data_IF_498377604080
#
_entry.id   IF_498377604080
#
_cell.length_a   1.000
_cell.length_b   1.000
_cell.length_c   1.000
_cell.angle_alpha   90.00
_cell.angle_beta   90.00
_cell.angle_gamma   90.00
#
_symmetry.space_group_name_H-M   'P 1'
#
loop_
_entity.id
_entity.type
_entity.pdbx_description
1 polymer ?
#
# COMPACT_ATOMS: atom_id res chain seq x y z
N UNK A 1 -6.51 18.62 19.77
CA UNK A 1 -7.41 19.42 19.89
C UNK A 1 -6.89 19.11 21.44
N UNK A 2 -5.85 19.90 21.91
CA UNK A 2 -4.92 19.74 23.33
C UNK A 2 -6.34 21.29 23.77
N UNK A 3 -6.83 21.62 25.09
CA UNK A 3 -7.15 22.84 25.04
C UNK A 3 -6.03 23.23 25.97
N UNK A 4 -6.04 24.44 25.51
CA UNK A 4 -4.68 25.09 26.35
C UNK A 4 -5.48 26.60 27.07
N UNK A 5 -5.15 26.01 28.42
CA UNK A 5 -5.76 27.38 29.19
C UNK A 5 -4.98 28.45 29.56
N UNK A 6 -4.98 29.48 29.09
CA UNK A 6 -4.79 30.69 29.45
C UNK A 6 -5.56 31.07 30.87
N UNK A 7 -4.87 30.90 31.97
CA UNK A 7 -5.11 31.84 33.27
C UNK A 7 -5.60 33.67 33.15
N UNK A 8 -7.01 33.21 33.07
CA UNK A 8 -7.90 34.46 32.76
C UNK A 8 -9.24 34.28 32.44
N UNK A 9 -9.53 33.38 31.98
CA UNK A 9 -11.03 33.04 31.77
C UNK A 9 -10.58 32.22 29.77
N UNK A 10 -11.91 31.97 29.55
CA UNK A 10 -11.89 31.37 27.85
C UNK A 10 -11.79 31.93 26.95
N UNK A 11 -10.82 32.26 26.43
CA UNK A 11 -10.33 33.07 25.24
C UNK A 11 -9.17 31.94 24.30
N UNK A 12 -10.00 31.64 22.82
CA UNK A 12 -9.03 30.88 21.80
C UNK A 12 -7.56 31.39 21.60
N UNK A 13 -6.84 30.36 20.93
CA UNK A 13 -5.68 30.33 20.67
C UNK A 13 -5.38 31.60 20.03
N UNK A 14 -6.09 32.14 19.18
CA UNK A 14 -5.79 33.19 18.05
C UNK A 14 -5.46 34.44 19.10
N UNK A 15 -6.49 34.32 19.84
CA UNK A 15 -6.30 35.65 20.68
C UNK A 15 -5.34 35.61 21.66
N UNK A 16 -4.51 34.82 22.40
CA UNK A 16 -3.51 34.78 23.13
C UNK A 16 -2.46 34.87 22.36
N UNK A 17 -2.37 33.65 21.01
CA UNK A 17 -1.02 34.53 20.32
C UNK A 17 -1.10 35.73 19.85
N UNK A 18 -2.19 36.48 19.34
CA UNK A 18 -2.24 38.00 19.16
C UNK A 18 -1.18 38.83 19.91
N UNK A 19 -1.95 39.04 20.99
CA UNK A 19 -1.67 39.01 22.44
C UNK A 19 -0.22 39.08 22.57
N UNK A 20 0.61 37.98 22.30
CA UNK A 20 1.91 38.02 22.42
C UNK A 20 2.76 38.58 21.53
N UNK A 21 2.27 38.55 20.26
CA UNK A 21 2.49 39.33 19.06
C UNK A 21 2.94 40.96 19.31
N UNK A 22 2.48 41.49 20.05
CA UNK A 22 2.35 42.89 19.67
C UNK A 22 3.53 43.74 21.05
N UNK A 23 4.29 42.26 22.25
CA UNK A 23 5.09 42.60 22.97
C UNK A 23 4.61 43.03 24.29
N UNK A 24 3.38 43.00 24.13
CA UNK A 24 2.51 43.69 25.48
C UNK A 24 2.42 43.09 26.61
N UNK A 25 3.37 41.69 26.91
CA UNK A 25 2.47 41.10 28.06
C UNK A 25 3.67 41.27 28.74
N UNK A 26 2.93 41.86 30.48
CA UNK A 26 3.62 42.22 31.82
C UNK A 26 3.46 40.60 32.31
N UNK A 27 4.63 39.80 33.09
CA UNK A 27 4.87 39.08 32.89
C UNK A 27 3.84 38.12 34.23
N UNK A 28 3.06 38.75 34.48
CA UNK A 28 1.81 38.54 35.47
C UNK A 28 0.43 37.69 35.02
N UNK A 29 0.23 37.80 33.51
CA UNK A 29 -0.96 37.30 32.91
C UNK A 29 -0.56 35.70 32.44
N UNK A 30 0.63 35.17 32.12
CA UNK A 30 0.82 33.70 32.26
C UNK A 30 1.29 32.92 32.82
N UNK A 31 0.40 32.53 33.61
CA UNK A 31 -0.10 31.66 34.81
C UNK A 31 0.62 30.58 34.40
N UNK A 32 1.37 29.74 35.49
CA UNK A 32 1.48 27.77 35.04
C UNK A 32 0.17 27.42 34.98
N UNK A 33 -0.32 26.92 33.61
CA UNK A 33 -1.55 25.77 33.75
C UNK A 33 -1.10 25.25 32.00
N UNK A 34 -0.44 24.61 31.93
CA UNK A 34 -0.26 24.16 30.44
C UNK A 34 1.32 24.19 30.36
N UNK A 35 1.88 23.24 29.28
CA UNK A 35 3.10 23.45 28.64
C UNK A 35 3.41 24.51 27.57
N UNK A 36 3.07 26.12 28.30
CA UNK A 36 3.51 26.82 27.47
C UNK A 36 3.41 28.12 28.58
N UNK A 37 5.10 28.41 28.70
CA UNK A 37 5.46 30.13 29.25
C UNK A 37 5.50 31.14 27.97
N UNK A 38 5.52 32.07 28.71
CA UNK A 38 6.23 33.54 27.72
C UNK A 38 7.47 34.02 28.59
N UNK A 39 8.24 33.98 27.57
CA UNK A 39 9.36 35.09 28.04
C UNK A 39 9.48 36.19 27.51
N UNK A 40 9.35 37.71 28.22
CA UNK A 40 9.88 38.95 27.80
C UNK A 40 11.33 38.98 27.11
N UNK A 41 12.12 38.62 27.18
CA UNK A 41 13.77 38.43 26.84
C UNK A 41 13.48 37.68 25.55
N UNK A 42 12.42 36.67 24.72
CA UNK A 42 12.92 35.80 24.27
C UNK A 42 11.36 35.41 23.50
N UNK A 43 10.56 36.35 23.75
CA UNK A 43 9.00 36.11 23.40
C UNK A 43 8.41 34.81 23.60
N UNK A 44 6.96 34.32 23.34
CA UNK A 44 6.51 32.87 23.34
C UNK A 44 7.80 31.48 23.59
N UNK A 45 8.10 30.94 24.50
CA UNK A 45 8.70 30.09 24.87
C UNK A 45 8.31 28.39 24.19
N UNK A 46 9.47 27.85 24.10
CA UNK A 46 9.39 26.24 23.43
C UNK A 46 8.39 25.95 23.91
N UNK A 47 7.70 24.60 23.63
CA UNK A 47 7.19 23.78 23.82
C UNK A 47 7.68 22.42 24.58
N UNK A 48 9.17 22.12 24.64
CA UNK A 48 9.57 21.50 25.32
C UNK A 48 10.77 21.67 26.05
N UNK A 49 10.99 23.17 26.09
CA UNK A 49 11.89 23.58 27.15
C UNK A 49 11.83 25.14 27.34
N UNK A 50 12.42 25.22 29.07
CA UNK A 50 12.17 26.81 28.95
C UNK A 50 13.16 27.74 28.25
N UNK A 51 12.77 28.48 27.92
CA UNK A 51 14.23 29.53 26.77
C UNK A 51 14.44 29.32 25.49
N UNK A 52 13.91 28.20 25.07
CA UNK A 52 14.18 28.06 23.43
C UNK A 52 13.37 28.92 22.62
N UNK A 53 13.85 28.80 21.05
CA UNK A 53 13.50 29.94 20.52
C UNK A 53 12.31 29.24 19.42
N UNK A 54 11.60 29.67 18.91
CA UNK A 54 10.89 29.25 17.58
C UNK A 54 11.19 28.28 16.53
N UNK A 55 12.42 28.32 16.25
CA UNK A 55 12.69 27.34 15.63
C UNK A 55 13.42 26.56 15.97
N UNK A 56 13.83 25.90 17.66
CA UNK A 56 13.77 24.69 18.27
C UNK A 56 12.28 23.73 18.54
N UNK A 57 11.37 24.52 18.54
CA UNK A 57 10.04 24.38 18.59
C UNK A 57 9.74 23.94 16.94
N UNK A 58 10.22 24.16 16.18
CA UNK A 58 9.54 23.92 14.74
C UNK A 58 10.31 22.22 14.21
N UNK A 59 11.47 22.39 14.88
CA UNK A 59 12.56 21.23 14.85
C UNK A 59 12.01 19.88 15.75
N UNK A 60 11.95 20.71 17.24
CA UNK A 60 11.28 19.39 18.24
C UNK A 60 9.71 18.99 18.01
N UNK A 61 9.12 19.98 16.89
CA UNK A 61 7.51 19.06 16.56
C UNK A 61 8.07 18.27 15.72
N UNK A 62 8.66 18.95 14.67
CA UNK A 62 9.26 17.75 13.37
C UNK A 62 9.77 16.35 13.51
N UNK A 63 10.67 15.89 14.89
CA UNK A 63 11.06 15.66 15.12
C UNK A 63 10.37 14.61 15.92
N UNK A 64 9.00 14.83 16.75
CA UNK A 64 8.43 14.16 17.21
C UNK A 64 7.51 13.85 16.44
N UNK A 65 6.63 14.33 15.37
CA UNK A 65 6.06 14.07 13.89
C UNK A 65 6.96 12.38 13.46
N UNK A 66 7.99 12.60 13.18
CA UNK A 66 8.92 11.41 12.56
C UNK A 66 8.86 10.85 13.46
N UNK A 67 8.96 10.54 14.73
CA UNK A 67 9.24 9.27 15.79
C UNK A 67 7.65 8.81 15.53
N UNK A 68 6.54 9.78 16.06
CA UNK A 68 5.31 8.99 15.70
C UNK A 68 5.35 8.49 14.75
N UNK A 69 5.50 8.74 13.64
CA UNK A 69 4.91 8.25 12.14
C UNK A 69 5.81 6.77 12.18
N UNK A 70 6.86 6.74 12.74
CA UNK A 70 7.64 5.12 12.45
C UNK A 70 7.47 4.50 13.44
N UNK A 71 6.80 5.11 15.27
CA UNK A 71 6.25 4.30 15.76
C UNK A 71 5.07 3.60 15.73
N UNK A 72 4.21 4.29 14.45
CA UNK A 72 2.90 3.78 14.04
C UNK A 72 3.02 2.96 13.36
N UNK A 73 4.05 2.93 12.59
CA UNK A 73 4.45 2.13 11.10
C UNK A 73 4.96 0.64 11.95
N UNK A 74 5.87 1.01 13.18
CA UNK A 74 6.34 -0.35 13.60
C UNK A 74 5.08 -1.01 14.10
N UNK A 75 4.19 -0.32 14.92
CA UNK A 75 2.71 -1.03 15.61
C UNK A 75 2.57 -1.85 14.59
N UNK A 76 1.86 -0.96 13.56
CA UNK A 76 1.19 -1.82 12.72
C UNK A 76 1.86 -2.81 11.56
N UNK A 77 3.17 -2.90 11.65
CA UNK A 77 3.73 -4.08 11.14
C UNK A 77 3.88 -4.95 12.17
N UNK A 78 4.15 -4.67 13.36
CA UNK A 78 3.89 -5.75 14.09
C UNK A 78 2.73 -6.43 14.46
N UNK A 79 1.34 -5.75 14.63
CA UNK A 79 0.40 -6.11 14.69
C UNK A 79 -0.21 -7.33 13.81
N UNK A 80 0.18 -6.97 12.50
CA UNK A 80 -0.26 -7.31 11.21
C UNK A 80 0.79 -9.26 11.12
N UNK A 81 2.43 -8.85 11.76
CA UNK A 81 2.98 -9.85 11.56
C UNK A 81 2.60 -10.93 12.72
N UNK A 82 2.07 -10.45 14.05
CA UNK A 82 2.02 -11.31 15.32
C UNK A 82 0.93 -12.29 14.57
N UNK A 83 -0.40 -11.38 14.07
CA UNK A 83 -1.37 -11.79 14.15
C UNK A 83 -1.13 -13.07 12.59
N UNK A 84 -0.68 -12.71 11.89
CA UNK A 84 -0.31 -13.46 10.41
C UNK A 84 0.22 -14.99 11.50
N UNK A 85 1.15 -14.99 12.36
CA UNK A 85 1.60 -16.01 12.88
C UNK A 85 0.81 -16.74 13.65
N UNK A 86 0.03 -16.47 14.85
CA UNK A 86 -1.41 -17.08 15.29
C UNK A 86 -2.30 -17.58 14.67
N UNK A 87 -2.27 -17.29 13.40
CA UNK A 87 -3.71 -17.68 12.60
C UNK A 87 -2.81 -19.25 11.51
N UNK A 88 -1.32 -19.27 11.28
CA UNK A 88 -0.93 -20.08 11.01
C UNK A 88 -0.46 -21.15 11.86
N UNK A 89 -0.85 -20.75 13.12
CA UNK A 89 -0.82 -21.95 14.14
C UNK A 89 -2.31 -22.53 14.68
N UNK A 90 -3.19 -21.93 13.88
CA UNK A 90 -4.59 -22.38 14.15
C UNK A 90 -4.92 -23.50 13.01
N UNK A 91 -5.56 -24.65 13.75
CA UNK A 91 -6.17 -25.88 12.74
C UNK A 91 -7.14 -25.49 11.08
N UNK A 92 -6.16 -25.74 10.66
CA UNK A 92 -7.00 -24.95 9.21
C UNK A 92 -8.64 -25.62 9.01
N UNK A 93 -8.93 -26.92 9.71
CA UNK A 93 -10.39 -27.66 9.92
C UNK A 93 -11.25 -26.24 10.45
N UNK A 94 -10.88 -26.14 11.35
CA UNK A 94 -11.48 -24.95 12.38
C UNK A 94 -11.39 -23.70 11.42
N UNK A 95 -10.83 -22.86 10.71
CA UNK A 95 -10.99 -22.14 10.10
C UNK A 95 -12.05 -21.99 8.91
N UNK A 96 -11.73 -23.67 8.28
CA UNK A 96 -12.85 -23.94 6.84
C UNK A 96 -14.14 -23.65 7.50
N UNK A 97 -14.47 -24.63 8.91
CA UNK A 97 -16.00 -24.57 9.26
C UNK A 97 -16.76 -23.54 9.68
N UNK A 98 -15.58 -22.57 9.90
CA UNK A 98 -16.25 -21.10 10.63
C UNK A 98 -16.29 -20.32 9.55
N UNK A 99 -15.46 -20.49 8.45
CA UNK A 99 -15.66 -19.79 6.91
C UNK A 99 -16.63 -20.50 5.92
N UNK A 100 -17.30 -21.88 6.43
CA UNK A 100 -18.44 -22.10 5.38
C UNK A 100 -19.81 -21.93 5.74
N UNK A 101 -20.01 -20.80 5.72
CA UNK A 101 -21.45 -20.34 5.79
C UNK A 101 -22.00 -19.28 4.98
N UNK A 102 -23.37 -19.46 4.59
CA UNK A 102 -23.87 -18.71 3.88
C UNK A 102 -23.27 -17.02 3.47
N UNK A 103 -23.21 -16.34 2.12
CA UNK A 103 -22.30 -15.18 2.32
C UNK A 103 -22.63 -14.25 2.82
N UNK A 104 -23.74 -14.09 3.00
CA UNK A 104 -24.95 -12.93 3.86
C UNK A 104 -24.06 -12.96 5.54
N UNK A 105 -23.90 -14.20 5.46
CA UNK A 105 -23.29 -14.42 7.31
C UNK A 105 -21.59 -14.08 7.19
N UNK A 106 -21.30 -14.47 6.21
CA UNK A 106 -19.65 -14.22 6.49
C UNK A 106 -19.74 -12.65 5.68
N UNK A 107 -20.50 -11.71 5.14
CA UNK A 107 -20.35 -10.58 5.09
C UNK A 107 -20.93 -9.94 6.88
N UNK A 108 -21.86 -10.67 6.98
CA UNK A 108 -21.78 -9.81 8.76
C UNK A 108 -20.42 -10.09 9.86
N UNK A 109 -19.75 -11.23 9.54
CA UNK A 109 -18.38 -11.68 10.47
C UNK A 109 -17.50 -10.97 9.83
N UNK A 110 -17.29 -10.45 8.74
CA UNK A 110 -16.38 -9.39 7.80
C UNK A 110 -16.23 -7.76 8.64
N UNK A 111 -18.26 -7.65 8.95
CA UNK A 111 -18.13 -6.07 9.11
C UNK A 111 -17.98 -6.26 10.66
N UNK A 112 -18.42 -7.25 11.32
CA UNK A 112 -18.15 -7.53 12.87
C UNK A 112 -16.89 -7.72 13.20
N UNK A 113 -16.23 -8.44 12.65
CA UNK A 113 -14.56 -8.13 12.95
C UNK A 113 -13.89 -6.60 12.62
N UNK A 114 -14.27 -6.35 11.60
CA UNK A 114 -13.49 -4.97 11.35
C UNK A 114 -14.25 -3.95 12.55
N UNK A 115 -15.43 -3.79 13.16
CA UNK A 115 -15.79 -2.82 14.10
C UNK A 115 -15.04 -3.59 15.42
N UNK A 116 -14.37 -4.44 15.85
CA UNK A 116 -14.10 -4.77 16.86
C UNK A 116 -12.58 -4.36 16.92
N UNK A 117 -11.86 -5.06 15.49
CA UNK A 117 -10.28 -4.37 15.51
C UNK A 117 -10.01 -2.95 14.89
N UNK A 118 -11.10 -2.55 14.37
CA UNK A 118 -11.06 -0.95 13.51
C UNK A 118 -9.93 -1.15 13.01
N UNK A 119 -10.09 -2.18 11.88
CA UNK A 119 -8.48 -2.25 10.69
C UNK A 119 -9.30 -3.49 10.32
N UNK A 120 -9.58 -2.94 8.75
CA UNK A 120 -10.25 -3.75 7.23
C UNK A 120 -8.59 -4.60 6.69
N UNK A 121 -7.69 -3.85 6.99
CA UNK A 121 -6.57 -4.43 6.49
C UNK A 121 -5.87 -5.49 7.24
N UNK A 122 -5.77 -5.71 8.55
CA UNK A 122 -6.23 -7.12 9.56
C UNK A 122 -6.83 -8.20 8.66
N UNK A 123 -8.04 -7.84 8.45
CA UNK A 123 -8.99 -8.62 7.81
C UNK A 123 -8.83 -9.18 6.71
N UNK A 124 -8.09 -8.55 5.86
CA UNK A 124 -7.71 -8.81 4.67
C UNK A 124 -6.35 -9.55 4.23
N UNK A 125 -5.07 -9.02 5.38
CA UNK A 125 -4.01 -9.68 5.05
C UNK A 125 -4.52 -11.23 5.85
N UNK A 126 -4.97 -11.70 6.96
CA UNK A 126 -5.06 -12.79 6.80
C UNK A 126 -5.90 -13.46 6.06
N UNK A 127 -7.10 -13.04 5.14
CA UNK A 127 -7.60 -13.40 4.24
C UNK A 127 -6.91 -14.34 2.93
N UNK A 128 -5.70 -13.13 2.84
CA UNK A 128 -5.04 -13.48 1.75
C UNK A 128 -4.13 -14.84 1.56
N UNK A 129 -3.19 -15.23 2.34
CA UNK A 129 -2.35 -16.02 2.54
C UNK A 129 -3.34 -17.55 2.81
N UNK A 130 -4.61 -17.11 3.30
CA UNK A 130 -5.19 -19.16 3.34
C UNK A 130 -6.09 -18.62 2.51
N UNK A 131 -6.28 -17.66 0.95
CA UNK A 131 -6.85 -18.30 -0.01
C UNK A 131 -6.09 -18.43 -0.94
N UNK A 132 -4.73 -18.34 -0.75
CA UNK A 132 -3.27 -18.53 -1.08
C UNK A 132 -2.80 -20.10 -1.38
N UNK A 133 -3.17 -20.68 0.01
CA UNK A 133 -2.74 -21.82 1.05
C UNK A 133 -3.90 -22.72 0.52
N UNK A 134 -5.44 -22.32 -0.42
CA UNK A 134 -6.67 -22.95 -0.78
C UNK A 134 -7.40 -23.96 0.39
N UNK A 135 -6.71 -23.05 1.56
CA UNK A 135 -7.61 -23.03 2.92
C UNK A 135 -9.19 -22.22 2.85
N UNK A 136 -9.09 -21.18 1.91
CA UNK A 136 -10.59 -20.81 1.49
C UNK A 136 -10.43 -20.70 0.24
N UNK A 137 -11.67 -20.52 -0.18
CA UNK A 137 -11.64 -20.10 -1.23
C UNK A 137 -12.04 -18.52 -1.65
N UNK A 138 -11.30 -17.79 -3.16
CA UNK A 138 -11.93 -16.85 -3.11
C UNK A 138 -13.61 -16.19 -3.40
N UNK A 139 -14.42 -17.17 -3.17
CA UNK A 139 -15.82 -16.75 -3.71
C UNK A 139 -16.41 -16.70 -1.61
N UNK A 140 -15.44 -17.38 -0.98
CA UNK A 140 -15.51 -16.75 0.38
C UNK A 140 -15.12 -15.66 0.90
N UNK A 141 -14.08 -15.49 0.69
CA UNK A 141 -13.27 -13.93 1.09
C UNK A 141 -13.66 -13.00 0.06
N UNK A 142 -14.36 -12.93 -0.58
CA UNK A 142 -15.54 -11.72 -1.44
C UNK A 142 -16.59 -11.23 -0.11
N UNK A 143 -17.48 -11.82 0.20
CA UNK A 143 -18.40 -11.24 0.87
C UNK A 143 -18.17 -10.71 2.34
N UNK A 144 -16.49 -11.49 2.77
CA UNK A 144 -16.28 -10.98 3.82
C UNK A 144 -15.34 -9.54 4.02
N UNK A 145 -14.65 -9.96 2.55
CA UNK A 145 -13.68 -8.57 2.27
C UNK A 145 -15.32 -6.91 1.98
N UNK A 146 -16.41 -7.44 1.26
CA UNK A 146 -17.51 -6.48 1.37
C UNK A 146 -18.03 -6.21 2.88
N UNK A 147 -18.29 -6.98 3.83
CA UNK A 147 -18.16 -7.03 4.85
C UNK A 147 -17.37 -5.93 5.55
N UNK A 148 -15.74 -6.39 5.77
CA UNK A 148 -14.99 -5.61 6.17
C UNK A 148 -15.21 -4.01 5.42
N UNK A 149 -15.37 -3.94 4.89
CA UNK A 149 -15.45 -2.50 4.19
C UNK A 149 -16.53 -1.39 4.56
N UNK A 150 -18.28 -1.87 4.94
CA UNK A 150 -18.94 -1.90 5.77
C UNK A 150 -18.46 -1.09 7.34
N UNK A 151 -18.05 -2.37 7.90
CA UNK A 151 -17.13 -2.27 9.14
C UNK A 151 -16.67 -0.54 9.27
N UNK A 152 -15.90 -0.65 8.31
CA UNK A 152 -14.97 0.49 8.37
C UNK A 152 -15.66 1.96 8.22
N UNK A 153 -16.53 1.73 8.08
CA UNK A 153 -17.52 2.72 7.50
C UNK A 153 -18.11 3.34 8.92
N UNK A 154 -18.05 2.34 10.21
CA UNK A 154 -18.41 2.59 11.50
C UNK A 154 -17.61 3.37 12.06
N UNK A 155 -16.32 3.54 12.18
CA UNK A 155 -15.07 4.20 12.42
C UNK A 155 -15.63 5.38 12.52
N UNK A 156 -15.89 6.10 10.82
CA UNK A 156 -16.04 7.39 10.66
C UNK A 156 -17.07 7.84 10.88
N UNK A 157 -18.38 7.18 12.00
CA UNK A 157 -19.76 7.72 11.98
C UNK A 157 -19.31 7.51 13.33
N UNK A 158 -19.18 6.51 14.17
CA UNK A 158 -18.44 6.99 15.57
C UNK A 158 -17.38 8.57 15.60
N UNK A 159 -16.75 8.37 14.77
CA UNK A 159 -15.61 9.73 14.83
C UNK A 159 -16.60 10.96 14.43
N UNK A 160 -17.69 11.07 13.88
CA UNK A 160 -18.38 12.03 13.38
C UNK A 160 -19.50 12.29 14.78
N UNK A 161 -20.05 11.58 15.47
CA UNK A 161 -20.87 11.85 16.81
C UNK A 161 -20.04 12.28 17.64
N UNK A 162 -18.33 12.11 17.82
CA UNK A 162 -17.95 12.39 18.99
C UNK A 162 -17.71 14.11 18.53
N UNK A 163 -17.69 14.19 17.31
CA UNK A 163 -17.31 15.99 16.36
C UNK A 163 -18.24 16.67 16.67
N UNK A 164 -19.93 16.44 17.28
CA UNK A 164 -20.92 16.96 17.13
C UNK A 164 -20.79 17.95 15.55
N UNK A 165 -20.47 17.62 14.60
CA UNK A 165 -20.32 18.26 12.94
C UNK A 165 -21.57 17.75 12.58
N UNK A 166 -22.70 18.14 12.12
CA UNK A 166 -23.42 17.91 10.39
C UNK A 166 -22.90 17.75 9.69
N UNK A 167 -21.69 17.96 9.25
CA UNK A 167 -20.80 18.03 7.96
C UNK A 167 -20.00 16.66 8.32
N UNK A 168 -19.36 16.62 9.10
CA UNK A 168 -19.00 15.21 9.09
C UNK A 168 -19.75 14.00 9.56
N UNK A 169 -20.92 13.91 9.94
CA UNK A 169 -21.97 13.19 10.22
C UNK A 169 -23.00 12.98 8.62
N UNK A 170 -22.88 13.86 7.82
CA UNK A 170 -23.23 13.66 6.58
C UNK A 170 -21.92 12.86 5.72
N UNK A 171 -20.81 13.32 5.68
CA UNK A 171 -19.63 12.91 5.31
C UNK A 171 -19.73 11.03 5.15
N UNK A 172 -19.84 10.96 6.78
CA UNK A 172 -19.54 9.21 7.13
C UNK A 172 -21.32 8.64 6.51
N UNK A 173 -22.39 9.53 6.51
CA UNK A 173 -23.48 8.30 6.13
C UNK A 173 -23.09 8.61 4.69
N UNK A 174 -22.85 9.18 3.63
CA UNK A 174 -22.13 9.11 2.47
C UNK A 174 -21.15 8.16 1.92
N UNK A 175 -20.55 7.64 3.00
CA UNK A 175 -19.44 6.82 3.09
C UNK A 175 -19.90 5.01 3.37
N UNK A 176 -21.23 5.18 4.37
CA UNK A 176 -22.16 4.16 4.39
C UNK A 176 -22.59 3.78 3.36
N UNK A 177 -23.47 4.73 2.69
CA UNK A 177 -24.60 4.40 1.85
C UNK A 177 -23.49 4.04 0.40
N UNK A 178 -22.67 5.04 0.07
CA UNK A 178 -21.68 4.37 -1.23
C UNK A 178 -21.53 3.06 -1.07
N UNK A 179 -21.38 2.32 0.54
CA UNK A 179 -20.70 1.24 0.26
C UNK A 179 -21.77 0.07 -0.03
N UNK A 180 -23.18 -0.06 0.97
CA UNK A 180 -24.07 -0.68 1.21
C UNK A 180 -24.54 -0.71 -0.64
N UNK A 181 -24.95 0.75 -1.13
CA UNK A 181 -25.16 0.73 -2.21
C UNK A 181 -24.41 0.02 -3.32
N UNK A 182 -23.19 -0.16 -3.31
CA UNK A 182 -22.27 -1.00 -4.06
C UNK A 182 -22.61 -2.28 -3.96
N UNK A 183 -22.70 -2.74 -2.56
CA UNK A 183 -22.98 -4.25 -2.00
C UNK A 183 -24.18 -4.83 -2.78
N UNK A 184 -24.70 -4.38 -3.06
CA UNK A 184 -26.26 -4.27 -3.40
C UNK A 184 -26.51 -4.60 -5.03
N UNK A 185 -25.62 -3.71 -5.38
CA UNK A 185 -24.81 -3.61 -6.73
C UNK A 185 -24.30 -4.83 -7.26
N UNK A 186 -23.34 -4.90 -6.60
CA UNK A 186 -22.31 -5.98 -7.11
C UNK A 186 -22.19 -7.57 -6.42
N UNK A 187 -22.77 -7.58 -4.93
CA UNK A 187 -22.98 -8.56 -4.65
C UNK A 187 -23.92 -9.84 -4.40
N UNK A 188 -25.60 -9.57 -5.13
CA UNK A 188 -26.59 -9.89 -5.20
C UNK A 188 -26.79 -10.69 -6.28
N UNK A 189 -25.85 -9.91 -7.28
CA UNK A 189 -26.40 -10.18 -8.98
C UNK A 189 -25.12 -11.47 -9.39
N UNK A 190 -25.47 -12.84 -9.76
CA UNK A 190 -25.06 -13.48 -10.05
C UNK A 190 -23.76 -12.99 -10.91
N UNK A 191 -23.99 -12.41 -12.20
CA UNK A 191 -23.33 -11.97 -13.33
C UNK A 191 -22.17 -10.72 -12.79
N UNK A 192 -22.90 -9.38 -11.89
CA UNK A 192 -21.64 -8.72 -11.43
C UNK A 192 -21.25 -9.44 -10.09
N UNK A 193 -21.12 -10.50 -9.31
CA UNK A 193 -20.38 -11.17 -8.28
C UNK A 193 -19.18 -11.55 -9.63
N UNK A 194 -19.61 -12.11 -10.88
CA UNK A 194 -18.60 -12.94 -11.10
C UNK A 194 -17.31 -11.95 -12.09
N UNK A 195 -17.44 -10.46 -11.91
CA UNK A 195 -16.77 -9.58 -12.77
C UNK A 195 -15.28 -9.53 -11.73
N UNK A 196 -15.54 -9.11 -10.29
CA UNK A 196 -14.22 -8.91 -9.48
C UNK A 196 -13.75 -10.32 -9.37
N UNK A 197 -14.64 -11.53 -8.99
CA UNK A 197 -13.68 -12.65 -8.98
C UNK A 197 -12.72 -13.11 -10.38
N UNK A 198 -13.81 -12.86 -11.53
CA UNK A 198 -13.00 -13.39 -12.85
C UNK A 198 -11.62 -12.43 -12.93
N UNK A 199 -11.86 -11.32 -12.38
CA UNK A 199 -11.08 -10.35 -12.40
C UNK A 199 -9.42 -10.44 -11.35
N UNK A 200 -9.87 -11.26 -10.05
CA UNK A 200 -8.93 -11.59 -9.15
C UNK A 200 -7.73 -12.61 -9.76
N UNK A 201 -9.03 -13.56 -10.32
CA UNK A 201 -8.55 -14.71 -10.81
C UNK A 201 -7.07 -14.14 -12.31
N UNK A 202 -7.82 -13.42 -12.83
CA UNK A 202 -6.61 -13.14 -13.92
C UNK A 202 -6.03 -12.37 -14.08
N UNK A 203 -6.18 -11.24 -12.71
CA UNK A 203 -4.93 -10.54 -12.50
C UNK A 203 -3.70 -11.71 -11.61
N UNK A 204 -4.29 -12.50 -10.90
CA UNK A 204 -3.23 -13.84 -10.09
C UNK A 204 -2.46 -14.60 -11.41
N UNK A 205 -3.40 -14.87 -12.57
CA UNK A 205 -2.49 -15.52 -13.60
C UNK A 205 -1.34 -14.44 -14.57
N UNK A 206 -1.51 -13.79 -14.80
CA UNK A 206 -0.93 -12.85 -15.09
C UNK A 206 0.41 -11.94 -14.27
N UNK A 207 0.37 -11.78 -12.86
CA UNK A 207 1.45 -11.82 -11.87
C UNK A 207 2.29 -12.69 -11.47
N UNK A 208 1.46 -13.82 -11.38
CA UNK A 208 2.80 -15.58 -12.02
C UNK A 208 3.41 -15.51 -13.22
N UNK A 209 3.00 -14.76 -14.30
CA UNK A 209 3.49 -14.92 -15.30
C UNK A 209 4.83 -13.68 -15.18
N UNK A 210 4.52 -12.55 -14.75
CA UNK A 210 5.66 -11.58 -14.62
C UNK A 210 5.43 -10.46 -13.44
N UNK A 211 6.83 -10.64 -12.73
CA UNK A 211 6.64 -9.48 -11.25
C UNK A 211 6.60 -8.07 -11.52
N UNK A 212 6.57 -7.98 -12.59
CA UNK A 212 6.08 -6.25 -12.97
C UNK A 212 4.99 -5.88 -13.46
N UNK A 213 4.00 -7.03 -13.20
CA UNK A 213 2.49 -6.51 -13.34
C UNK A 213 1.64 -5.90 -11.89
N UNK A 214 2.15 -6.15 -10.69
CA UNK A 214 1.50 -5.37 -9.80
C UNK A 214 1.91 -4.10 -9.28
N UNK A 215 3.57 -3.58 -9.71
CA UNK A 215 3.80 -2.74 -9.54
C UNK A 215 2.75 -1.69 -10.85
N UNK A 216 3.19 -2.39 -12.08
CA UNK A 216 2.10 -1.20 -13.09
C UNK A 216 0.83 -1.06 -12.80
N UNK A 217 0.24 -2.34 -12.14
CA UNK A 217 -1.45 -2.25 -11.71
C UNK A 217 -1.76 -1.25 -10.95
N UNK A 218 -0.83 -1.29 -9.69
CA UNK A 218 -0.77 0.13 -8.51
C UNK A 218 -0.47 1.19 -9.30
N UNK A 219 0.32 1.87 -9.56
CA UNK A 219 0.74 3.02 -10.48
C UNK A 219 -0.50 3.42 -11.38
N UNK A 220 -0.87 2.25 -12.88
CA UNK A 220 -2.28 2.88 -13.14
C UNK A 220 -3.56 3.04 -12.66
N UNK A 221 -3.67 2.41 -11.75
CA UNK A 221 -5.02 2.09 -10.85
C UNK A 221 -5.28 3.26 -9.94
N UNK A 222 -4.23 3.73 -9.43
CA UNK A 222 -4.07 4.02 -7.78
C UNK A 222 -3.72 6.04 -8.46
N UNK A 223 -3.27 5.84 -9.36
CA UNK A 223 -2.44 7.59 -9.69
C UNK A 223 -2.60 7.87 -10.98
N UNK A 224 -2.19 7.17 -12.22
CA UNK A 224 -2.42 7.55 -13.47
C UNK A 224 -4.29 7.88 -13.49
N UNK A 225 -5.19 6.73 -13.13
CA UNK A 225 -6.64 7.10 -13.26
C UNK A 225 -7.39 7.70 -12.81
N UNK A 226 -7.11 7.91 -11.01
CA UNK A 226 -7.45 8.62 -10.36
C UNK A 226 -7.22 10.22 -10.64
N UNK A 227 -5.61 10.41 -11.22
CA UNK A 227 -5.19 12.07 -11.56
C UNK A 227 -6.04 12.32 -13.15
N UNK A 228 -5.58 11.26 -14.19
CA UNK A 228 -7.00 11.43 -15.36
C UNK A 228 -8.19 11.68 -15.14
N UNK A 229 -9.13 11.35 -14.25
CA UNK A 229 -10.65 11.65 -13.84
C UNK A 229 -10.57 12.97 -13.60
N UNK A 230 -9.79 13.25 -12.18
CA UNK A 230 -9.79 14.63 -12.24
C UNK A 230 -8.90 15.91 -13.14
N UNK A 231 -8.21 15.31 -13.64
CA UNK A 231 -8.00 16.11 -14.84
C UNK A 231 -9.06 16.56 -15.60
N UNK A 232 -9.87 15.65 -15.95
CA UNK A 232 -11.11 15.40 -16.76
C UNK A 232 -11.68 16.60 -16.04
N UNK A 233 -12.15 15.99 -14.64
CA UNK A 233 -13.22 17.11 -13.86
C UNK A 233 -12.81 18.49 -13.98
N UNK A 234 -12.02 18.98 -13.61
CA UNK A 234 -11.52 20.33 -13.34
C UNK A 234 -12.15 21.07 -14.76
N UNK A 235 -11.58 20.16 -16.06
CA UNK A 235 -12.25 20.97 -17.36
C UNK A 235 -13.46 21.40 -16.75
N UNK A 236 -14.53 20.76 -16.78
CA UNK A 236 -15.80 21.00 -16.65
C UNK A 236 -16.17 21.95 -15.31
N UNK A 237 -15.38 22.18 -14.54
CA UNK A 237 -15.06 23.44 -13.57
C UNK A 237 -15.25 24.91 -13.26
N UNK A 238 -14.03 24.62 -14.31
CA UNK A 238 -13.66 26.22 -14.77
C UNK A 238 -14.89 27.40 -15.56
N UNK A 239 -16.36 26.55 -15.96
CA UNK A 239 -17.70 27.89 -16.35
C UNK A 239 -17.24 28.19 -17.62
N UNK A 240 -15.92 28.16 -18.13
CA UNK A 240 -15.24 28.89 -19.87
C UNK A 240 -16.06 27.62 -20.56
N UNK A 241 -17.04 27.84 -21.71
CA UNK A 241 -17.73 27.27 -23.18
C UNK A 241 -16.14 26.38 -23.43
N UNK A 242 -15.04 27.02 -23.80
CA UNK A 242 -14.29 26.28 -24.54
C UNK A 242 -13.45 25.25 -23.87
N UNK A 243 -13.29 25.13 -22.43
CA UNK A 243 -13.32 23.90 -21.53
C UNK A 243 -13.91 22.54 -21.52
N UNK A 244 -15.14 22.91 -21.44
CA UNK A 244 -16.40 22.27 -21.24
C UNK A 244 -16.58 21.47 -22.74
N UNK A 245 -16.31 22.15 -23.85
CA UNK A 245 -16.19 21.40 -25.13
C UNK A 245 -14.58 20.86 -25.18
N UNK A 246 -13.86 21.00 -24.64
CA UNK A 246 -13.02 20.28 -24.89
C UNK A 246 -12.84 19.11 -23.73
N UNK A 247 -13.34 19.10 -22.50
CA UNK A 247 -14.15 17.89 -21.74
C UNK A 247 -14.69 17.09 -21.99
N UNK A 248 -15.77 17.51 -23.23
CA UNK A 248 -16.72 16.37 -23.48
C UNK A 248 -16.20 15.58 -24.44
N UNK A 249 -15.36 16.22 -25.48
CA UNK A 249 -14.83 15.62 -26.96
C UNK A 249 -14.04 14.32 -25.87
N UNK A 250 -12.67 15.09 -25.17
CA UNK A 250 -11.89 14.03 -24.46
C UNK A 250 -12.87 12.85 -23.73
N UNK A 251 -13.62 13.36 -22.68
CA UNK A 251 -14.78 11.98 -22.10
C UNK A 251 -15.06 10.97 -23.72
N UNK A 252 -15.85 11.69 -25.00
CA UNK A 252 -16.13 10.71 -25.87
C UNK A 252 -15.16 10.23 -26.65
N UNK A 253 -13.63 10.49 -26.36
CA UNK A 253 -12.30 9.83 -27.08
C UNK A 253 -12.48 8.81 -26.40
N UNK A 254 -12.46 9.09 -24.33
CA UNK A 254 -11.71 8.11 -24.04
C UNK A 254 -12.81 6.86 -23.81
N UNK A 255 -14.07 7.04 -23.78
CA UNK A 255 -15.28 6.20 -23.75
C UNK A 255 -15.54 5.25 -25.25
N UNK A 256 -15.11 6.26 -26.42
CA UNK A 256 -14.71 5.14 -27.66
C UNK A 256 -13.44 4.57 -27.56
N UNK A 257 -12.40 4.79 -27.05
CA UNK A 257 -11.25 4.08 -26.79
C UNK A 257 -10.94 2.75 -25.81
N UNK A 258 -12.04 2.94 -24.73
CA UNK A 258 -12.33 1.91 -23.50
C UNK A 258 -13.51 0.35 -24.66
N UNK A 259 -14.52 0.70 -25.85
CA UNK A 259 -14.97 -0.03 -26.28
C UNK A 259 -14.23 -0.54 -27.66
N UNK A 260 -13.26 0.57 -28.09
CA UNK A 260 -12.53 0.14 -28.64
C UNK A 260 -11.66 -1.43 -28.18
N UNK A 261 -11.25 -0.97 -26.74
CA UNK A 261 -9.97 -1.62 -26.28
C UNK A 261 -10.80 -2.58 -26.18
N UNK A 262 -12.14 -2.85 -24.92
CA UNK A 262 -12.64 -3.84 -24.73
C UNK A 262 -13.42 -5.15 -25.67
N UNK A 263 -13.56 -4.88 -27.37
CA UNK A 263 -13.57 -5.13 -28.16
C UNK A 263 -12.83 -5.69 -28.74
N UNK A 264 -11.59 -5.06 -29.00
CA UNK A 264 -10.43 -5.84 -29.22
C UNK A 264 -9.92 -6.99 -27.98
N UNK A 265 -10.13 -6.82 -27.22
CA UNK A 265 -9.71 -7.96 -25.74
C UNK A 265 -10.66 -8.77 -25.99
N UNK A 266 -11.77 -8.29 -26.36
CA UNK A 266 -13.15 -9.90 -26.30
C UNK A 266 -13.06 -10.71 -27.38
N UNK A 267 -12.94 -10.13 -28.72
CA UNK A 267 -13.14 -10.67 -30.07
C UNK A 267 -11.56 -10.19 -31.07
N UNK A 268 -10.71 -10.22 -30.87
CA UNK A 268 -9.45 -9.78 -31.45
C UNK A 268 -7.95 -9.99 -31.01
N UNK A 269 -8.09 -11.44 -30.49
CA UNK A 269 -6.81 -11.83 -29.87
C UNK A 269 -5.79 -11.33 -28.99
N UNK A 270 -6.49 -10.46 -28.45
CA UNK A 270 -5.80 -8.96 -27.81
C UNK A 270 -5.09 -10.02 -26.41
N UNK A 271 -5.76 -10.66 -25.85
CA UNK A 271 -5.51 -11.55 -24.58
C UNK A 271 -4.54 -12.67 -24.85
N UNK A 272 -4.76 -13.40 -26.17
CA UNK A 272 -3.70 -14.02 -26.22
C UNK A 272 -2.74 -13.36 -26.88
N UNK A 273 -2.15 -12.22 -27.64
CA UNK A 273 -0.81 -11.24 -27.58
C UNK A 273 -0.62 -10.70 -26.79
N UNK A 274 -0.96 -10.32 -25.72
CA UNK A 274 -0.88 -9.77 -24.23
C UNK A 274 -0.06 -11.30 -23.27
N UNK A 275 -0.75 -12.04 -23.15
CA UNK A 275 -0.30 -13.55 -23.08
C UNK A 275 1.42 -13.85 -23.68
N UNK A 276 0.95 -13.92 -24.42
CA UNK A 276 2.57 -13.88 -25.68
C UNK A 276 3.40 -13.41 -24.83
N UNK A 277 3.46 -11.86 -25.05
CA UNK A 277 4.29 -10.64 -25.01
C UNK A 277 4.87 -10.91 -23.72
N UNK A 278 3.88 -11.40 -22.75
CA UNK A 278 4.46 -11.59 -21.06
C UNK A 278 5.43 -12.82 -20.81
N UNK A 279 5.19 -14.06 -22.27
CA UNK A 279 6.39 -15.09 -21.84
C UNK A 279 7.00 -14.94 -22.52
N UNK A 280 7.38 -14.27 -23.62
CA UNK A 280 8.32 -13.73 -24.64
C UNK A 280 9.62 -12.89 -23.49
N UNK A 281 9.02 -11.94 -22.53
CA UNK A 281 9.51 -11.26 -21.61
C UNK A 281 10.25 -12.32 -20.72
N UNK A 282 9.41 -13.45 -20.13
CA UNK A 282 9.85 -14.23 -19.16
C UNK A 282 11.28 -15.34 -19.48
N UNK A 283 10.87 -15.36 -20.98
CA UNK A 283 11.91 -16.85 -21.85
C UNK A 283 13.10 -15.89 -21.68
N UNK A 284 13.10 -14.67 -22.41
CA UNK A 284 14.12 -13.99 -22.64
C UNK A 284 15.11 -13.61 -21.05
N UNK A 285 14.25 -13.57 -19.77
CA UNK A 285 14.69 -13.30 -19.20
C UNK A 285 15.42 -14.70 -17.96
N UNK A 286 14.81 -15.38 -18.23
CA UNK A 286 15.69 -16.52 -18.25
C UNK A 286 16.41 -17.53 -18.85
N UNK A 287 16.65 -17.51 -20.28
CA UNK A 287 17.74 -17.11 -21.15
C UNK A 287 19.06 -16.01 -20.89
N UNK A 288 18.39 -15.34 -20.40
CA UNK A 288 19.80 -14.44 -19.63
C UNK A 288 20.29 -14.59 -18.42
N UNK A 289 19.80 -15.86 -17.64
CA UNK A 289 20.20 -15.84 -16.58
C UNK A 289 20.68 -17.22 -16.64
N UNK A 290 20.73 -18.01 -17.85
CA UNK A 290 21.60 -19.09 -18.11
C UNK A 290 22.31 -18.82 -18.97
N UNK A 291 23.15 -17.83 -19.45
CA UNK A 291 23.95 -17.05 -19.70
C UNK A 291 25.50 -17.71 -19.22
N UNK A 292 25.25 -17.21 -17.92
CA UNK A 292 26.55 -17.78 -17.20
C UNK A 292 26.91 -19.09 -17.22
N UNK A 293 26.13 -20.22 -16.86
CA UNK A 293 26.78 -21.64 -17.01
C UNK A 293 26.66 -22.14 -18.09
N UNK A 294 25.96 -21.73 -19.21
CA UNK A 294 26.14 -21.85 -20.65
C UNK A 294 27.96 -21.43 -21.26
N UNK A 295 28.24 -20.36 -20.54
CA UNK A 295 29.43 -19.73 -21.14
C UNK A 295 30.55 -20.55 -20.08
N UNK A 296 30.35 -21.22 -18.89
CA UNK A 296 31.73 -21.69 -18.07
C UNK A 296 31.21 -23.39 -18.74
N UNK A 297 30.41 -23.65 -18.65
CA UNK A 297 30.02 -24.96 -19.57
C UNK A 297 30.85 -24.69 -20.89
N UNK A 298 30.95 -24.19 -21.64
CA UNK A 298 31.47 -23.92 -22.99
C UNK A 298 33.14 -23.72 -22.81
N UNK A 299 33.54 -23.29 -21.86
CA UNK A 299 34.61 -22.85 -21.35
C UNK A 299 35.74 -24.31 -21.24
N UNK A 300 34.93 -25.03 -19.84
CA UNK A 300 35.54 -26.53 -19.92
C UNK A 300 35.21 -27.60 -21.06
N UNK A 301 34.56 -27.29 -21.91
CA UNK A 301 34.59 -27.83 -23.09
C UNK A 301 35.56 -27.86 -23.91
N UNK A 302 35.94 -26.29 -23.92
CA UNK A 302 37.03 -26.12 -24.96
C UNK A 302 37.90 -26.30 -24.42
N UNK A 303 38.45 -26.13 -22.82
CA UNK A 303 39.65 -26.52 -22.42
C UNK A 303 39.89 -27.83 -22.81
N UNK A 304 38.85 -28.63 -22.57
CA UNK A 304 38.77 -30.40 -22.30
C UNK A 304 39.32 -30.81 -24.27
N UNK A 305 38.90 -30.24 -25.10
CA UNK A 305 39.45 -30.30 -26.37
C UNK A 305 40.49 -29.73 -26.49
N UNK A 306 41.11 -28.25 -26.36
CA UNK A 306 42.38 -28.12 -26.58
C UNK A 306 43.49 -29.23 -26.05
N UNK A 307 43.49 -29.93 -24.78
CA UNK A 307 43.99 -30.48 -24.42
C UNK A 307 44.01 -32.38 -25.12
N UNK A 308 43.28 -32.78 -25.83
CA UNK A 308 43.05 -33.64 -26.39
C UNK A 308 44.04 -33.25 -27.90
N UNK A 309 43.51 -32.19 -28.35
CA UNK A 309 43.46 -32.09 -29.93
C UNK A 309 45.51 -31.48 -30.06
N UNK A 310 45.99 -30.80 -28.58
CA UNK A 310 47.15 -30.18 -29.06
C UNK A 310 47.22 -28.79 -29.32
N UNK A 311 46.46 -28.41 -29.96
CA UNK A 311 46.23 -27.08 -30.08
C UNK A 311 47.08 -25.99 -28.90
N UNK A 312 48.04 -25.18 -29.49
CA UNK A 312 49.05 -24.09 -28.73
C UNK A 312 47.71 -23.35 -28.20
N UNK A 313 47.96 -23.02 -26.70
CA UNK A 313 47.19 -22.11 -26.08
C UNK A 313 47.46 -20.66 -27.07
N UNK A 314 46.66 -20.24 -27.41
CA UNK A 314 46.72 -18.88 -27.87
C UNK A 314 46.65 -17.93 -26.40
N UNK A 315 48.18 -17.12 -26.91
CA UNK A 315 48.31 -16.27 -25.76
C UNK A 315 47.40 -15.93 -25.39
N UNK A 316 47.56 -15.74 -23.68
CA UNK A 316 46.38 -14.39 -22.81
C UNK A 316 47.27 -12.61 -23.42
N UNK A 317 45.94 -12.50 -24.64
CA UNK A 317 46.11 -10.70 -24.55
C UNK A 317 45.86 -10.04 -23.24
N UNK A 318 46.54 -10.22 -22.24
CA UNK A 318 46.76 -9.15 -21.27
C UNK A 318 47.00 -7.82 -21.58
N UNK A 319 45.70 -6.78 -21.72
CA UNK A 319 46.27 -5.64 -22.02
C UNK A 319 45.41 -5.11 -20.51
N UNK A 320 46.37 -4.56 -19.78
CA UNK A 320 45.97 -4.39 -18.38
C UNK A 320 44.74 -3.11 -18.01
N UNK A 321 44.16 -3.11 -16.69
CA UNK A 321 43.94 -2.03 -15.66
C UNK A 321 43.71 -0.41 -16.29
N UNK A 322 42.14 -0.34 -15.47
CA UNK A 322 41.81 1.11 -14.64
C UNK A 322 41.14 0.06 -13.29
N UNK A 323 42.49 0.28 -12.11
CA UNK A 323 41.68 0.18 -10.76
C UNK A 323 40.47 -0.28 -10.22
N UNK A 324 40.20 -1.17 -9.92
CA UNK A 324 41.62 -1.51 -8.25
C UNK A 324 40.89 -1.04 -7.06
N UNK A 325 40.23 -1.23 -6.52
CA UNK A 325 40.52 -2.09 -4.95
C UNK A 325 39.24 -2.13 -4.40
N UNK A 326 38.86 -3.46 -3.62
CA UNK A 326 39.32 -4.13 -2.50
C UNK A 326 37.92 -3.56 -1.56
N UNK A 327 37.35 -4.31 -1.05
CA UNK A 327 37.34 -5.98 0.01
C UNK A 327 36.27 -6.27 0.19
N UNK A 328 35.70 -8.13 -0.11
CA UNK A 328 36.34 -8.69 1.35
C UNK A 328 36.32 -8.59 2.11
N UNK A 329 35.23 -9.17 3.03
CA UNK A 329 34.84 -10.77 3.54
C UNK A 329 33.90 -10.41 4.80
N UNK A 330 32.91 -11.31 4.72
CA UNK A 330 32.98 -12.85 5.46
C UNK A 330 32.02 -13.35 5.22
N UNK A 331 32.58 -14.61 4.41
CA UNK A 331 31.51 -16.03 4.76
C UNK A 331 31.52 -16.58 6.53
N UNK A 332 30.47 -17.70 6.96
CA UNK A 332 30.48 -19.07 5.92
C UNK A 332 28.86 -19.48 6.73
N UNK A 333 28.88 -20.31 5.53
CA UNK A 333 27.61 -21.23 5.74
C UNK A 333 28.07 -22.25 6.73
N UNK A 334 26.90 -22.87 7.21
CA UNK A 334 26.29 -24.56 7.94
C UNK A 334 25.57 -25.07 7.81
N UNK A 335 25.47 -25.98 6.51
CA UNK A 335 24.20 -26.67 6.78
C UNK A 335 25.01 -27.97 5.93
N UNK A 336 25.40 -28.42 6.72
CA UNK A 336 25.89 -30.22 5.88
C UNK A 336 24.72 -31.30 6.49
N UNK A 337 24.38 -31.95 5.16
CA UNK A 337 23.65 -33.07 5.12
C UNK A 337 24.47 -34.31 4.60
N UNK A 338 24.16 -34.88 5.73
CA UNK A 338 23.99 -36.50 5.96
C UNK A 338 25.59 -37.50 5.04
N UNK A 339 25.91 -38.15 5.54
CA UNK A 339 25.73 -39.68 5.55
C UNK A 339 26.84 -40.07 4.74
N UNK A 340 27.83 -40.83 5.57
CA UNK A 340 28.54 -42.69 5.77
C UNK A 340 28.66 -42.83 6.73
N UNK A 341 28.31 -44.41 7.02
CA UNK A 341 28.64 -45.42 7.26
C UNK A 341 27.78 -46.39 7.64
N UNK A 342 27.31 -48.09 7.66
CA UNK A 342 28.06 -48.73 8.35
C UNK A 342 26.87 -49.44 8.99
N UNK A 343 26.65 -51.36 8.87
CA UNK A 343 25.57 -52.29 9.43
C UNK A 343 24.10 -52.17 9.59
#
# INVERSE_FOLDING_TARGET
YYPVLCVGGIEDYKSCANKCGDGDVKGVDCGRVGLITCDKKYGCPAFFQNGATKQDDSIAGGVCMVLALVFLLVCLLGLVNVLQRGLMGMSTRIIYKATNVPGIFALVIGAAITVLVQSSSITTSVLTPLVGLGVIQLEQMLPLTLGANIGTTVTGLLASLVSDSVAALQVALCHLFFNISGIIIWYPIPFMRKIPLNGARELGKWTRRSKAIPPIYIITVFFICPLLLLGISELFVQKKVGWTVLGTIIVLAVFLGIIRFAWWWKRQEGRAQFIACLDKRTSRNAALAALPEDMQFLKSKVAQLAEHTGLPEDEEVDEEKAEGTDDAEAEPEAVAEEAEEQA
#
